data_IF_865165315795
#
_entry.id   IF_865165315795
#
_cell.length_a   1.000
_cell.length_b   1.000
_cell.length_c   1.000
_cell.angle_alpha   90.00
_cell.angle_beta   90.00
_cell.angle_gamma   90.00
#
_symmetry.space_group_name_H-M   'P 1'
#
loop_
_entity.id
_entity.type
_entity.pdbx_description
1 polymer ?
#
# COMPACT_ATOMS: atom_id res chain seq x y z
N UNK A 1 -11.07 72.48 -36.74
CA UNK A 1 -10.95 71.79 -37.87
C UNK A 1 -10.32 70.14 -38.00
N UNK A 2 -10.82 69.70 -39.25
CA UNK A 2 -10.38 68.19 -39.45
C UNK A 2 -9.46 67.02 -38.80
N UNK A 3 -10.82 66.47 -38.99
CA UNK A 3 -10.34 64.79 -38.49
C UNK A 3 -8.99 64.36 -39.27
N UNK A 4 -8.41 63.29 -38.41
CA UNK A 4 -8.81 61.92 -39.47
C UNK A 4 -8.36 60.37 -38.09
N UNK A 5 -9.21 59.71 -38.78
CA UNK A 5 -9.56 58.36 -37.87
C UNK A 5 -8.56 57.15 -38.46
N UNK A 6 -7.77 56.45 -37.47
CA UNK A 6 -7.07 55.46 -38.05
C UNK A 6 -7.52 54.44 -36.95
N UNK A 7 -8.42 53.41 -37.55
CA UNK A 7 -8.67 51.69 -36.56
C UNK A 7 -7.49 51.03 -36.41
N UNK A 8 -7.20 50.84 -35.52
CA UNK A 8 -5.89 49.69 -35.29
C UNK A 8 -6.89 48.56 -34.58
N UNK A 9 -7.16 47.47 -35.23
CA UNK A 9 -7.75 46.25 -34.77
C UNK A 9 -6.94 45.39 -33.69
N UNK A 10 -6.67 45.41 -32.50
CA UNK A 10 -6.53 43.84 -31.80
C UNK A 10 -7.15 43.00 -31.79
N UNK A 11 -5.90 42.20 -32.78
CA UNK A 11 -6.05 40.57 -32.60
C UNK A 11 -5.71 39.79 -31.02
N UNK A 12 -6.92 39.57 -30.56
CA UNK A 12 -6.73 38.63 -29.27
C UNK A 12 -6.48 37.24 -29.69
N UNK A 13 -5.51 37.09 -29.54
CA UNK A 13 -4.60 35.49 -29.16
C UNK A 13 -5.10 34.63 -28.24
N UNK A 14 -6.35 34.31 -28.43
CA UNK A 14 -6.58 33.24 -27.33
C UNK A 14 -6.31 32.08 -27.63
N UNK A 15 -4.93 31.57 -27.37
CA UNK A 15 -4.13 30.35 -27.35
C UNK A 15 -4.23 29.39 -26.11
N UNK A 16 -5.53 29.04 -25.92
CA UNK A 16 -5.82 28.36 -25.03
C UNK A 16 -5.52 26.95 -25.70
N UNK A 17 -3.78 26.19 -25.06
CA UNK A 17 -2.90 24.88 -25.88
C UNK A 17 -3.46 24.16 -24.35
N UNK A 18 -4.45 23.56 -24.29
CA UNK A 18 -4.67 22.12 -23.76
C UNK A 18 -3.81 20.90 -24.10
N UNK A 19 -2.97 20.97 -23.04
CA UNK A 19 -2.13 19.55 -22.72
C UNK A 19 -2.78 18.62 -22.41
N UNK A 20 -3.16 17.96 -23.06
CA UNK A 20 -3.63 16.78 -22.55
C UNK A 20 -2.71 15.90 -22.06
N UNK A 21 -3.09 15.61 -20.81
CA UNK A 21 -1.77 14.72 -20.17
C UNK A 21 -2.79 13.45 -20.53
N UNK A 22 -2.23 12.45 -21.81
CA UNK A 22 -2.25 11.29 -21.56
C UNK A 22 -1.08 10.36 -20.85
N UNK A 23 -1.96 10.24 -19.13
CA UNK A 23 -1.45 9.24 -18.15
C UNK A 23 -1.64 7.95 -18.75
N UNK A 24 -1.00 7.24 -19.82
CA UNK A 24 -0.88 5.63 -19.93
C UNK A 24 0.13 5.42 -19.07
N UNK A 25 -0.30 4.95 -17.53
CA UNK A 25 0.38 3.89 -16.60
C UNK A 25 -0.44 2.18 -17.10
N UNK A 26 0.91 2.08 -18.05
CA UNK A 26 0.78 0.57 -18.42
C UNK A 26 1.72 -0.37 -17.58
N UNK A 27 0.46 -0.74 -16.37
CA UNK A 27 1.33 -1.44 -15.22
C UNK A 27 1.47 -2.94 -16.07
N UNK A 28 2.85 -3.17 -16.46
CA UNK A 28 3.27 -4.69 -17.20
C UNK A 28 3.33 -5.59 -16.15
N UNK A 29 2.31 -6.45 -16.27
CA UNK A 29 2.40 -7.43 -15.08
C UNK A 29 2.74 -8.81 -15.78
N UNK A 30 4.48 -9.11 -15.43
CA UNK A 30 4.92 -10.38 -16.12
C UNK A 30 3.95 -11.82 -15.33
N UNK A 31 3.52 -12.41 -16.03
CA UNK A 31 2.87 -13.71 -16.22
C UNK A 31 4.30 -14.84 -15.98
N UNK A 32 4.30 -14.99 -14.74
CA UNK A 32 5.18 -16.24 -14.52
C UNK A 32 4.40 -17.44 -14.83
N UNK A 33 4.42 -18.13 -16.00
CA UNK A 33 4.71 -19.43 -16.44
C UNK A 33 4.33 -20.60 -14.98
N UNK A 34 3.22 -20.88 -15.47
CA UNK A 34 3.49 -22.01 -14.56
C UNK A 34 2.96 -23.91 -15.45
N UNK A 35 3.59 -24.39 -15.47
CA UNK A 35 4.09 -25.73 -15.95
C UNK A 35 2.78 -26.73 -15.42
N UNK A 36 1.97 -27.47 -16.72
CA UNK A 36 0.38 -28.16 -15.94
C UNK A 36 1.43 -29.82 -15.66
N UNK A 37 0.96 -29.52 -13.86
CA UNK A 37 0.90 -30.83 -13.20
C UNK A 37 -0.13 -32.04 -13.88
N UNK A 38 0.47 -32.87 -14.13
CA UNK A 38 -0.16 -34.15 -14.45
C UNK A 38 -1.34 -35.42 -13.51
N UNK A 39 -2.27 -35.44 -13.90
CA UNK A 39 -2.90 -36.67 -13.06
C UNK A 39 -2.22 -37.91 -13.02
N UNK A 40 -2.02 -38.33 -11.95
CA UNK A 40 -2.07 -39.66 -11.54
C UNK A 40 -3.63 -40.19 -10.20
N UNK A 41 -4.06 -40.89 -10.88
CA UNK A 41 -5.22 -41.84 -10.96
C UNK A 41 -4.52 -43.61 -10.28
N UNK A 42 -5.08 -43.21 -8.88
CA UNK A 42 -4.29 -45.07 -8.27
C UNK A 42 -5.92 -44.87 -7.28
N UNK A 43 -6.38 -46.12 -7.62
CA UNK A 43 -7.29 -46.50 -7.04
C UNK A 43 -7.33 -47.19 -5.85
N UNK A 44 -8.73 -47.54 -5.00
CA UNK A 44 -8.59 -47.79 -3.64
C UNK A 44 -8.28 -49.03 -3.11
N UNK A 45 -8.48 -49.61 -2.45
CA UNK A 45 -7.95 -50.89 -2.10
C UNK A 45 -8.48 -50.73 -0.50
N UNK A 46 -9.72 -51.12 0.08
CA UNK A 46 -10.13 -52.05 1.17
C UNK A 46 -9.65 -52.91 1.90
N UNK A 47 -9.30 -52.80 3.21
CA UNK A 47 -8.85 -54.28 3.99
C UNK A 47 -9.34 -53.93 5.56
N UNK A 48 -10.62 -54.27 5.91
CA UNK A 48 -10.35 -53.92 7.60
C UNK A 48 -9.65 -55.29 8.11
N UNK A 49 -9.11 -55.15 9.21
CA UNK A 49 -8.75 -55.93 10.12
C UNK A 49 -8.99 -55.44 11.49
N UNK A 50 -9.89 -56.05 12.05
CA UNK A 50 -10.39 -56.22 13.67
C UNK A 50 -9.33 -55.94 14.78
N UNK A 51 -9.81 -55.03 15.83
CA UNK A 51 -8.77 -54.70 16.92
C UNK A 51 -8.50 -56.33 17.96
N UNK A 52 -7.70 -56.06 19.05
CA UNK A 52 -7.95 -56.63 20.16
C UNK A 52 -7.82 -55.38 21.50
N UNK A 53 -8.80 -54.95 21.91
CA UNK A 53 -8.46 -54.11 22.75
C UNK A 53 -7.82 -54.28 24.01
N UNK A 54 -6.55 -53.55 24.28
CA UNK A 54 -6.04 -53.90 26.25
C UNK A 54 -5.91 -52.44 26.79
N UNK A 55 -6.68 -51.98 27.73
CA UNK A 55 -6.84 -51.50 28.52
C UNK A 55 -5.86 -51.31 29.62
N UNK A 56 -4.97 -49.98 29.19
CA UNK A 56 -3.98 -49.46 30.06
C UNK A 56 -4.45 -48.41 30.54
N UNK A 57 -4.77 -47.90 31.95
CA UNK A 57 -4.76 -46.60 32.91
C UNK A 57 -4.05 -45.98 32.83
N UNK A 58 -3.16 -45.06 32.51
CA UNK A 58 -2.05 -43.87 32.47
C UNK A 58 -3.14 -43.07 33.96
N UNK A 59 -1.99 -41.99 34.34
CA UNK A 59 -2.24 -41.73 35.18
C UNK A 59 -2.92 -40.11 34.80
N UNK A 60 -3.70 -39.71 35.12
CA UNK A 60 -3.72 -38.37 34.94
C UNK A 60 -3.34 -37.28 35.90
N UNK A 61 -2.07 -36.21 35.17
CA UNK A 61 -1.40 -35.54 35.67
C UNK A 61 -2.08 -34.21 35.00
N UNK A 62 -3.41 -33.95 35.89
CA UNK A 62 -3.65 -32.28 35.58
C UNK A 62 -2.51 -31.64 35.75
N UNK A 63 -2.22 -31.33 34.68
CA UNK A 63 -1.38 -29.57 34.84
C UNK A 63 -2.34 -28.39 34.95
N UNK A 64 -2.48 -28.21 36.17
CA UNK A 64 -3.56 -26.67 36.38
C UNK A 64 -2.99 -25.67 34.96
N UNK A 65 -3.86 -25.72 34.00
CA UNK A 65 -4.11 -24.25 33.02
C UNK A 65 -3.74 -23.20 33.65
N UNK A 66 -3.19 -22.51 33.93
CA UNK A 66 -3.16 -21.40 35.31
C UNK A 66 -3.63 -19.84 34.03
N UNK A 67 -4.93 -20.07 33.76
CA UNK A 67 -5.29 -18.83 32.95
C UNK A 67 -5.09 -17.50 33.52
N UNK A 68 -3.57 -17.37 33.20
CA UNK A 68 -3.37 -16.07 33.50
C UNK A 68 -2.98 -15.61 31.90
N UNK A 69 -3.62 -14.35 32.04
CA UNK A 69 -3.99 -13.27 30.71
C UNK A 69 -2.45 -13.57 30.41
N UNK A 70 -2.89 -13.84 28.88
CA UNK A 70 -1.69 -13.63 27.92
C UNK A 70 -0.54 -12.43 28.36
N UNK A 71 0.52 -12.03 28.13
CA UNK A 71 1.74 -11.18 28.58
C UNK A 71 1.32 -10.08 27.72
N UNK A 72 1.23 -8.82 28.22
CA UNK A 72 1.26 -7.34 27.27
C UNK A 72 2.30 -7.53 26.03
N UNK A 73 1.66 -7.17 25.00
CA UNK A 73 1.89 -7.04 23.79
C UNK A 73 3.40 -5.98 23.91
N UNK A 74 4.67 -6.54 24.34
CA UNK A 74 5.75 -4.93 23.78
C UNK A 74 5.94 -4.91 22.28
N UNK A 75 5.52 -3.47 21.88
CA UNK A 75 5.75 -3.08 20.51
C UNK A 75 7.03 -2.67 20.82
N UNK A 76 8.05 -2.45 19.34
CA UNK A 76 9.07 -1.97 18.50
C UNK A 76 8.69 -0.72 18.59
N UNK A 77 9.49 0.38 19.59
CA UNK A 77 9.59 1.96 19.43
C UNK A 77 9.68 1.98 17.99
N UNK A 78 9.03 3.51 17.62
CA UNK A 78 9.30 3.93 16.39
C UNK A 78 10.84 4.23 16.59
N UNK A 79 11.49 4.30 15.47
CA UNK A 79 12.90 4.78 15.26
C UNK A 79 12.78 6.08 15.21
N UNK A 80 13.78 6.96 15.40
CA UNK A 80 14.04 8.70 14.98
C UNK A 80 14.33 8.75 13.74
N UNK A 81 15.01 7.90 12.70
CA UNK A 81 15.14 7.72 11.60
C UNK A 81 14.66 6.53 10.73
N UNK A 82 13.43 6.71 10.46
CA UNK A 82 12.83 5.10 9.37
C UNK A 82 13.48 4.65 8.06
N UNK A 83 13.85 4.08 8.12
CA UNK A 83 14.95 3.34 7.14
C UNK A 83 14.25 1.56 6.74
N UNK A 84 12.90 1.49 5.64
CA UNK A 84 12.00 0.64 5.53
C UNK A 84 12.38 -0.31 4.20
N UNK A 85 12.05 -1.78 4.28
CA UNK A 85 11.76 -2.44 3.32
C UNK A 85 10.47 -2.98 3.28
N UNK A 86 10.02 -2.63 1.85
CA UNK A 86 8.64 -3.75 1.37
C UNK A 86 8.77 -5.03 1.65
N UNK A 87 7.54 -5.44 2.19
CA UNK A 87 7.54 -7.48 1.93
C UNK A 87 6.39 -7.36 1.95
N UNK A 88 5.93 -8.03 0.60
CA UNK A 88 4.88 -8.56 0.19
C UNK A 88 4.44 -9.88 0.60
N UNK A 89 3.55 -10.48 1.13
CA UNK A 89 2.80 -11.21 1.40
C UNK A 89 3.28 -12.67 1.34
N UNK A 90 3.75 -12.78 -0.37
CA UNK A 90 4.19 -14.00 0.03
C UNK A 90 5.47 -14.05 0.26
N UNK A 91 6.62 -12.89 0.29
CA UNK A 91 7.67 -12.97 0.75
C UNK A 91 7.71 -13.22 2.51
N UNK A 92 6.71 -12.87 2.92
CA UNK A 92 6.40 -12.76 4.47
C UNK A 92 5.84 -13.94 4.98
N UNK A 93 5.43 -14.81 3.86
CA UNK A 93 5.34 -16.47 3.64
C UNK A 93 6.16 -17.07 3.62
N UNK A 94 7.00 -16.82 2.98
CA UNK A 94 8.04 -17.34 2.23
C UNK A 94 9.53 -17.42 3.41
N UNK A 95 10.70 -18.37 2.94
CA UNK A 95 11.82 -18.30 3.59
C UNK A 95 12.83 -16.69 2.77
N UNK A 96 12.07 -16.17 2.04
CA UNK A 96 12.71 -14.08 1.88
C UNK A 96 12.24 -13.20 2.79
N UNK A 97 11.00 -13.73 3.94
CA UNK A 97 10.97 -12.54 5.56
C UNK A 97 12.92 -12.93 6.14
N UNK A 98 12.90 -14.12 6.38
CA UNK A 98 14.52 -14.28 7.08
C UNK A 98 15.39 -13.66 6.60
N UNK A 99 15.07 -13.32 4.90
CA UNK A 99 16.46 -13.11 4.43
C UNK A 99 16.38 -11.51 4.87
N UNK A 100 15.18 -10.65 4.80
CA UNK A 100 15.42 -9.26 4.94
C UNK A 100 15.79 -8.92 6.38
N UNK A 101 14.90 -9.81 7.54
CA UNK A 101 15.55 -9.53 8.78
C UNK A 101 17.22 -8.92 8.78
N UNK A 102 17.70 -10.56 8.36
CA UNK A 102 19.21 -10.64 7.82
C UNK A 102 19.88 -9.57 7.21
N UNK A 103 19.49 -8.65 6.15
CA UNK A 103 19.21 -7.42 5.54
C UNK A 103 19.42 -6.35 6.75
N UNK A 104 17.90 -6.33 7.04
CA UNK A 104 18.18 -4.93 8.37
C UNK A 104 19.38 -5.51 9.22
N UNK A 105 19.51 -6.64 9.83
CA UNK A 105 20.70 -6.57 10.71
C UNK A 105 22.15 -6.47 10.44
N UNK A 106 22.14 -6.41 8.75
CA UNK A 106 23.73 -6.03 8.34
C UNK A 106 23.74 -4.48 7.81
N UNK A 107 22.85 -3.63 7.75
CA UNK A 107 22.47 -2.82 6.76
C UNK A 107 21.54 -1.42 7.64
N UNK A 108 21.26 -0.26 7.58
CA UNK A 108 20.46 0.95 7.68
C UNK A 108 19.50 0.65 7.93
N UNK A 109 18.71 -0.52 7.14
CA UNK A 109 17.30 -1.21 7.82
C UNK A 109 16.91 -0.69 9.03
N UNK A 110 16.22 -0.85 9.74
CA UNK A 110 15.56 -0.58 10.59
C UNK A 110 14.00 -0.78 10.56
N UNK A 111 13.29 -0.81 9.61
CA UNK A 111 11.34 -1.24 9.56
C UNK A 111 11.51 -2.13 8.47
N UNK A 112 10.34 -3.08 8.93
CA UNK A 112 9.69 -4.00 7.32
C UNK A 112 8.00 -3.49 7.16
N UNK A 113 7.83 -3.17 6.22
CA UNK A 113 6.39 -2.42 6.10
C UNK A 113 5.71 -4.03 5.31
N UNK A 114 4.87 -4.85 5.72
CA UNK A 114 4.84 -6.18 5.74
C UNK A 114 3.10 -5.96 5.27
N UNK A 115 2.99 -6.54 4.75
CA UNK A 115 1.30 -6.73 3.68
C UNK A 115 0.85 -7.79 4.48
N UNK A 116 -0.36 -6.94 5.45
CA UNK A 116 -0.97 -7.72 6.00
C UNK A 116 -2.67 -8.16 5.82
N UNK A 117 -2.89 -7.27 4.39
CA UNK A 117 -4.01 -7.43 3.46
C UNK A 117 -3.50 -6.89 2.26
N UNK A 118 -3.58 -8.06 1.11
CA UNK A 118 -2.64 -7.42 -0.08
C UNK A 118 -3.79 -7.06 -1.39
N UNK A 119 -3.40 -6.69 -2.36
CA UNK A 119 -4.07 -5.59 -3.28
C UNK A 119 -5.20 -6.87 -4.00
N UNK A 120 -4.94 -8.12 -3.60
CA UNK A 120 -6.12 -9.55 -3.96
C UNK A 120 -7.38 -9.39 -3.01
N UNK A 121 -7.23 -9.11 -1.73
CA UNK A 121 -8.10 -9.22 -0.64
C UNK A 121 -7.46 -10.10 -0.01
N UNK A 122 -6.39 -10.66 0.38
CA UNK A 122 -6.14 -11.90 0.97
C UNK A 122 -5.21 -11.35 2.23
N UNK A 123 -5.18 -12.07 3.30
CA UNK A 123 -4.88 -11.38 4.73
C UNK A 123 -3.60 -12.81 4.83
N UNK A 124 -2.76 -12.31 6.03
CA UNK A 124 -1.75 -12.67 5.91
C UNK A 124 -1.22 -13.91 6.67
N UNK A 125 -2.41 -14.11 7.59
CA UNK A 125 -2.67 -15.04 8.83
C UNK A 125 -4.02 -15.58 9.17
N UNK A 126 -4.40 -16.24 10.17
CA UNK A 126 -5.95 -16.68 10.46
C UNK A 126 -5.90 -15.43 11.24
N UNK A 127 -7.25 -14.32 10.58
CA UNK A 127 -8.01 -13.51 11.18
C UNK A 127 -9.46 -13.76 12.12
N UNK A 128 -8.74 -13.01 13.18
CA UNK A 128 -10.49 -12.96 13.87
C UNK A 128 -11.54 -12.22 13.90
N UNK A 129 -11.21 -11.28 12.16
CA UNK A 129 -12.60 -10.24 12.05
C UNK A 129 -13.31 -11.36 11.37
N UNK A 130 -14.39 -10.61 11.85
CA UNK A 130 -15.45 -12.14 11.37
C UNK A 130 -16.13 -11.50 9.79
N UNK A 131 -15.86 -10.54 8.93
CA UNK A 131 -15.69 -10.07 7.62
C UNK A 131 -14.60 -11.05 6.91
N UNK A 132 -13.37 -10.76 7.43
CA UNK A 132 -12.33 -11.82 6.55
C UNK A 132 -12.17 -13.10 6.49
N UNK A 133 -12.80 -13.49 7.85
CA UNK A 133 -13.35 -15.44 7.95
C UNK A 133 -14.06 -15.69 6.59
N UNK A 134 -15.67 -14.90 6.85
CA UNK A 134 -16.71 -14.98 5.89
C UNK A 134 -16.44 -14.96 4.62
N UNK A 135 -15.45 -13.94 4.18
CA UNK A 135 -15.19 -13.76 2.63
C UNK A 135 -14.30 -15.16 2.34
N UNK A 136 -13.71 -15.43 3.28
CA UNK A 136 -12.43 -16.76 3.43
C UNK A 136 -11.14 -15.88 3.00
N UNK A 137 -10.47 -14.58 3.24
CA UNK A 137 -9.38 -13.67 2.63
C UNK A 137 -8.64 -14.13 4.11
N UNK A 138 -8.67 -15.20 4.62
CA UNK A 138 -7.68 -15.73 5.42
C UNK A 138 -7.39 -17.38 4.95
N UNK A 139 -7.95 -17.58 4.29
CA UNK A 139 -8.08 -19.12 3.75
C UNK A 139 -6.72 -19.25 2.56
N UNK A 140 -6.46 -18.50 1.91
CA UNK A 140 -5.35 -19.05 0.86
C UNK A 140 -3.81 -18.84 2.03
N UNK A 141 -3.49 -20.06 2.25
CA UNK A 141 -2.32 -20.45 3.08
C UNK A 141 -1.49 -19.28 3.77
N UNK A 142 -2.66 -18.86 5.38
CA UNK A 142 -2.44 -18.31 6.07
C UNK A 142 -0.48 -18.73 7.05
N UNK A 143 0.07 -17.51 7.31
CA UNK A 143 0.52 -17.73 8.56
C UNK A 143 0.57 -18.54 9.13
N UNK A 144 1.24 -19.43 9.92
CA UNK A 144 1.05 -20.35 11.03
C UNK A 144 0.78 -19.44 12.23
N UNK A 145 0.42 -19.55 13.68
CA UNK A 145 0.63 -18.99 14.92
C UNK A 145 1.95 -18.86 15.36
N UNK A 146 2.65 -20.19 15.09
CA UNK A 146 4.02 -20.13 15.67
C UNK A 146 4.37 -19.50 14.85
N UNK A 147 4.59 -19.61 13.19
CA UNK A 147 5.78 -18.60 12.96
C UNK A 147 4.97 -16.93 12.69
N UNK A 148 3.69 -16.91 13.00
CA UNK A 148 3.78 -15.40 13.70
C UNK A 148 4.36 -15.13 14.60
N UNK A 149 4.22 -15.27 15.93
CA UNK A 149 5.37 -15.28 16.92
C UNK A 149 6.54 -14.96 16.65
N UNK A 150 7.39 -16.51 16.04
CA UNK A 150 8.33 -16.41 15.80
C UNK A 150 8.98 -15.39 14.89
N UNK A 151 8.01 -14.39 14.00
CA UNK A 151 8.50 -13.73 13.39
C UNK A 151 8.70 -12.14 14.22
N UNK A 152 7.71 -11.96 15.20
CA UNK A 152 7.62 -11.01 15.97
C UNK A 152 8.55 -10.76 17.32
N UNK A 153 9.15 -12.09 17.63
CA UNK A 153 10.31 -12.28 18.64
C UNK A 153 11.41 -11.83 18.08
N UNK A 154 11.60 -12.44 16.72
CA UNK A 154 12.81 -11.94 15.49
C UNK A 154 13.12 -10.29 15.69
N UNK A 155 11.59 -9.40 15.13
CA UNK A 155 11.80 -8.43 14.63
C UNK A 155 12.00 -7.34 16.54
N UNK A 156 11.28 -7.87 17.61
CA UNK A 156 11.61 -7.44 18.46
C UNK A 156 13.29 -7.31 19.20
N UNK A 157 13.62 -9.27 18.90
CA UNK A 157 14.91 -8.96 19.24
C UNK A 157 15.88 -8.42 18.97
N UNK A 158 15.75 -7.47 17.27
CA UNK A 158 17.00 -6.61 16.66
C UNK A 158 16.35 -5.25 16.32
N UNK A 159 15.18 -5.03 17.22
CA UNK A 159 14.83 -3.37 17.05
C UNK A 159 14.37 -3.40 15.48
N UNK A 160 13.91 -3.75 14.95
CA UNK A 160 13.25 -4.25 13.20
C UNK A 160 11.85 -3.68 13.48
N UNK A 161 11.37 -2.38 13.32
CA UNK A 161 9.97 -2.22 13.32
C UNK A 161 9.48 -2.39 12.36
N UNK A 162 8.10 -2.97 12.90
CA UNK A 162 6.93 -3.65 12.20
C UNK A 162 6.08 -2.53 11.86
N UNK A 163 5.45 -2.74 10.72
CA UNK A 163 4.38 -1.67 10.05
C UNK A 163 3.67 -2.52 9.27
N UNK A 164 2.28 -2.62 9.31
CA UNK A 164 1.06 -3.33 8.66
C UNK A 164 0.43 -2.51 7.46
N UNK A 165 0.76 -2.86 6.35
CA UNK A 165 0.02 -2.51 5.42
C UNK A 165 -1.22 -3.49 4.96
N UNK A 166 -1.81 -2.33 4.86
CA UNK A 166 -3.37 -2.73 4.67
C UNK A 166 -3.83 -2.10 3.34
N UNK A 167 -4.06 -2.80 2.28
CA UNK A 167 -5.08 -2.48 0.89
C UNK A 167 -6.22 -2.28 1.33
N UNK A 168 -6.67 -0.78 1.06
CA UNK A 168 -8.40 -0.60 1.51
C UNK A 168 -8.74 -0.97 -0.06
N UNK A 169 -9.45 -0.16 -1.27
CA UNK A 169 -10.09 -0.08 -2.34
C UNK A 169 -9.91 -1.00 -2.64
N UNK A 170 -8.71 -1.42 -3.38
CA UNK A 170 -8.34 -2.72 -4.19
C UNK A 170 -8.36 -3.72 -3.84
N UNK A 171 -9.59 -4.39 -3.53
CA UNK A 171 -10.09 -5.71 -3.07
C UNK A 171 -11.50 -6.43 -3.75
N UNK A 172 -10.46 -7.21 -5.11
CA UNK A 172 -11.47 -8.01 -5.81
C UNK A 172 -12.50 -9.36 -5.15
N UNK A 173 -11.75 -9.44 -4.06
CA UNK A 173 -12.37 -10.68 -3.39
C UNK A 173 -13.52 -10.44 -2.73
N UNK A 174 -13.21 -9.06 -1.88
CA UNK A 174 -14.59 -9.02 -1.11
C UNK A 174 -15.56 -8.19 -1.82
N UNK A 175 -14.85 -7.32 -3.05
CA UNK A 175 -15.99 -6.79 -3.60
C UNK A 175 -16.59 -7.66 -4.75
N UNK A 176 -16.52 -9.08 -5.01
CA UNK A 176 -16.90 -9.76 -5.89
C UNK A 176 -17.61 -10.61 -4.97
N UNK A 177 -17.71 -10.39 -3.65
CA UNK A 177 -18.18 -11.33 -2.52
C UNK A 177 -19.85 -10.66 -2.06
N UNK A 178 -19.45 -9.08 -1.80
CA UNK A 178 -20.01 -7.83 -1.64
C UNK A 178 -20.38 -6.83 -2.34
N UNK A 179 -21.31 -7.46 -3.65
CA UNK A 179 -21.38 -6.84 -5.10
C UNK A 179 -22.33 -5.12 -4.56
N UNK A 180 -22.83 -5.26 -3.37
CA UNK A 180 -23.27 -3.76 -2.99
C UNK A 180 -22.24 -2.61 -2.84
N UNK A 181 -21.03 -3.48 -2.49
CA UNK A 181 -20.12 -2.33 -1.54
C UNK A 181 -19.00 -1.99 -3.27
N UNK A 182 -19.17 -2.26 -3.85
CA UNK A 182 -18.16 -2.34 -5.34
C UNK A 182 -18.70 -1.34 -5.46
N UNK A 183 -17.61 -0.59 -6.71
CA UNK A 183 -18.06 0.33 -7.47
C UNK A 183 -18.87 -0.17 -8.75
N UNK A 184 -20.25 0.83 -8.55
CA UNK A 184 -20.87 0.39 -9.55
C UNK A 184 -20.79 0.93 -11.18
N UNK A 185 -21.57 0.54 -11.84
CA UNK A 185 -21.32 0.85 -13.66
C UNK A 185 -22.64 1.64 -13.76
N UNK A 186 -22.64 2.71 -14.32
CA UNK A 186 -23.26 3.50 -14.28
C UNK A 186 -24.58 3.27 -15.72
N UNK A 187 -24.10 2.22 -16.43
CA UNK A 187 -24.90 2.25 -17.31
C UNK A 187 -26.50 1.05 -17.04
N UNK A 188 -25.93 -0.05 -16.19
CA UNK A 188 -26.72 -1.15 -15.55
C UNK A 188 -26.82 -1.49 -13.61
N UNK A 189 -25.69 -0.74 -13.32
CA UNK A 189 -25.49 -0.82 -11.92
C UNK A 189 -24.84 -2.10 -11.52
N UNK A 190 -24.06 -2.93 -12.33
CA UNK A 190 -23.22 -4.05 -11.98
C UNK A 190 -21.97 -3.28 -11.71
N UNK A 191 -21.46 -4.54 -10.84
CA UNK A 191 -19.75 -4.25 -10.72
C UNK A 191 -19.09 -3.36 -11.43
N UNK A 192 -18.44 -2.30 -11.89
CA UNK A 192 -17.14 -1.85 -12.56
C UNK A 192 -15.77 -2.73 -12.79
N UNK A 193 -15.62 -2.82 -13.22
CA UNK A 193 -13.63 -3.54 -13.49
C UNK A 193 -13.10 -2.86 -13.82
N UNK A 194 -11.81 -3.20 -13.72
CA UNK A 194 -10.39 -2.24 -13.88
C UNK A 194 -10.58 -3.08 -15.46
N UNK A 195 -9.03 -2.31 -16.03
CA UNK A 195 -8.46 -3.15 -17.08
C UNK A 195 -8.05 -4.23 -17.08
N UNK A 196 -8.23 -4.64 -16.11
CA UNK A 196 -7.40 -6.23 -15.69
C UNK A 196 -8.80 -7.16 -15.17
N UNK A 197 -9.78 -6.49 -15.56
CA UNK A 197 -11.69 -7.50 -15.07
C UNK A 197 -11.57 -7.42 -13.55
N UNK A 198 -11.14 -6.48 -13.13
CA UNK A 198 -11.28 -6.85 -11.47
C UNK A 198 -12.34 -5.76 -11.00
N UNK A 199 -13.22 -6.25 -10.12
CA UNK A 199 -14.19 -5.19 -9.07
C UNK A 199 -13.21 -4.67 -8.05
N UNK A 200 -13.37 -3.21 -8.08
CA UNK A 200 -12.99 -2.35 -6.91
C UNK A 200 -13.84 -2.31 -5.79
N UNK A 201 -13.63 -2.10 -4.76
CA UNK A 201 -14.51 -1.35 -3.34
C UNK A 201 -15.07 0.08 -3.85
N UNK A 202 -16.22 0.57 -3.54
CA UNK A 202 -16.25 2.10 -3.46
C UNK A 202 -15.43 2.60 -2.46
N UNK A 203 -14.71 3.57 -2.60
CA UNK A 203 -14.52 4.42 -1.40
C UNK A 203 -15.26 4.75 -0.46
N UNK A 204 -16.55 5.45 -1.56
CA UNK A 204 -17.63 6.23 -0.84
C UNK A 204 -18.43 5.02 0.60
N UNK A 205 -18.31 3.94 0.18
CA UNK A 205 -18.85 3.10 1.48
C UNK A 205 -18.19 3.24 2.88
N UNK A 206 -18.81 3.83 3.54
CA UNK A 206 -18.04 3.48 5.31
C UNK A 206 -17.91 2.25 5.38
N UNK A 207 -18.61 1.20 5.23
CA UNK A 207 -18.15 -0.85 5.61
C UNK A 207 -16.89 -0.89 5.08
N UNK A 208 -16.70 -0.30 3.78
CA UNK A 208 -15.06 -0.21 3.41
C UNK A 208 -13.99 -0.19 4.04
N UNK A 209 -14.54 1.09 4.80
CA UNK A 209 -13.48 1.57 6.23
C UNK A 209 -13.43 0.88 7.15
N UNK A 210 -14.38 0.50 7.51
CA UNK A 210 -14.58 0.16 8.80
C UNK A 210 -13.62 -1.51 9.03
N UNK A 211 -14.14 -2.35 7.43
CA UNK A 211 -13.28 -3.35 7.66
C UNK A 211 -11.30 -3.09 7.88
N UNK A 212 -11.32 -2.11 7.22
CA UNK A 212 -9.47 -2.15 7.01
C UNK A 212 -9.22 -1.28 8.69
N UNK A 213 -9.70 -0.96 9.43
CA UNK A 213 -9.83 -0.41 10.74
C UNK A 213 -9.75 -1.39 11.84
N UNK A 214 -10.79 -2.50 11.07
CA UNK A 214 -10.63 -4.26 11.89
C UNK A 214 -9.71 -4.84 11.91
N UNK A 215 -9.20 -4.84 11.01
CA UNK A 215 -7.95 -5.31 10.18
C UNK A 215 -6.80 -5.22 11.13
N UNK A 216 -6.90 -3.36 10.83
CA UNK A 216 -5.94 -2.45 11.64
C UNK A 216 -5.53 -3.00 13.21
N UNK A 217 -6.54 -2.86 13.46
CA UNK A 217 -6.73 -3.54 14.86
C UNK A 217 -6.01 -4.45 15.68
N UNK A 218 -6.92 -5.86 14.54
CA UNK A 218 -5.85 -6.99 14.79
C UNK A 218 -4.75 -6.99 14.07
N UNK A 219 -4.37 -6.05 13.77
CA UNK A 219 -2.62 -6.25 13.50
C UNK A 219 -2.00 -5.58 14.24
N UNK A 220 -2.30 -4.49 14.97
CA UNK A 220 -1.89 -4.21 16.02
C UNK A 220 -1.72 -5.13 17.54
N UNK A 221 -2.80 -5.63 17.72
CA UNK A 221 -3.21 -6.89 18.53
C UNK A 221 -2.24 -8.19 18.66
N UNK A 222 -1.48 -8.26 17.27
CA UNK A 222 -0.60 -9.25 17.05
C UNK A 222 0.79 -8.92 16.94
N UNK A 223 1.25 -7.64 16.92
CA UNK A 223 2.18 -7.07 17.24
C UNK A 223 2.93 -6.31 16.25
N UNK A 224 1.99 -5.56 15.17
CA UNK A 224 2.68 -4.36 14.42
C UNK A 224 2.70 -3.06 15.36
N UNK A 225 3.48 -2.20 15.40
CA UNK A 225 3.71 -1.03 16.27
C UNK A 225 3.20 0.15 15.25
N UNK A 226 2.52 -0.11 14.11
CA UNK A 226 2.09 0.89 12.92
C UNK A 226 1.54 0.29 12.20
N UNK A 227 -0.08 1.41 11.74
CA UNK A 227 -0.74 0.48 10.60
C UNK A 227 -0.53 1.68 9.35
N UNK A 228 -0.70 1.06 8.09
CA UNK A 228 -0.06 2.06 6.89
C UNK A 228 -1.24 2.06 5.73
N UNK A 229 -2.25 2.37 5.35
CA UNK A 229 -3.12 1.80 4.36
C UNK A 229 -2.62 2.66 3.08
N UNK A 230 -2.90 1.39 2.02
CA UNK A 230 -2.76 1.64 0.63
C UNK A 230 -3.95 1.52 0.15
N UNK A 231 -3.97 2.15 -1.35
CA UNK A 231 -4.87 2.05 -2.19
C UNK A 231 -6.49 3.02 -1.39
N UNK A 232 -5.60 3.97 -0.90
CA UNK A 232 -7.04 4.70 -0.13
C UNK A 232 -7.03 6.20 -1.39
N UNK A 233 -7.78 5.81 -2.42
CA UNK A 233 -8.05 6.24 -3.20
C UNK A 233 -9.36 5.70 -4.17
N UNK A 234 -9.23 6.32 -5.54
CA UNK A 234 -10.64 6.31 -6.11
C UNK A 234 -9.46 5.33 -7.40
N UNK A 235 -10.20 4.18 -8.30
CA UNK A 235 -9.09 3.63 -9.58
C UNK A 235 -8.21 4.52 -10.10
N UNK A 236 -7.40 4.10 -10.88
CA UNK A 236 -6.50 5.17 -11.56
C UNK A 236 -6.98 4.52 -13.34
N UNK A 237 -8.17 5.05 -13.33
CA UNK A 237 -8.52 4.26 -15.00
C UNK A 237 -9.52 5.28 -15.68
N UNK A 238 -9.21 6.11 -16.44
CA UNK A 238 -9.62 7.14 -17.40
C UNK A 238 -11.09 6.69 -17.21
N UNK A 239 -11.84 5.63 -17.84
CA UNK A 239 -12.99 4.98 -18.04
C UNK A 239 -13.80 4.99 -17.09
N UNK A 240 -12.79 5.04 -15.40
CA UNK A 240 -14.03 5.24 -13.87
C UNK A 240 -14.80 6.18 -14.25
N UNK A 241 -14.47 7.24 -14.50
CA UNK A 241 -14.80 9.16 -14.44
C UNK A 241 -15.99 8.82 -15.29
N UNK A 242 -16.28 8.18 -16.53
CA UNK A 242 -16.96 7.86 -17.58
C UNK A 242 -18.30 6.79 -17.04
N UNK A 243 -18.25 5.66 -16.48
CA UNK A 243 -18.57 4.44 -16.41
C UNK A 243 -19.05 4.10 -15.02
N UNK A 244 -18.17 4.92 -13.90
CA UNK A 244 -18.37 4.70 -12.89
C UNK A 244 -19.62 5.72 -12.42
N UNK A 245 -20.75 4.62 -11.49
CA UNK A 245 -21.11 6.10 -10.27
C UNK A 245 -20.82 5.57 -8.42
N UNK A 246 -21.17 6.79 -8.26
CA UNK A 246 -21.02 6.85 -6.62
C UNK A 246 -22.23 7.47 -5.61
N UNK A 247 -23.27 6.51 -5.94
CA UNK A 247 -24.67 7.15 -5.10
C UNK A 247 -24.04 7.45 -3.93
N UNK A 248 -23.58 6.65 -3.17
CA UNK A 248 -23.15 7.20 -1.37
C UNK A 248 -22.18 8.76 -1.76
N UNK A 249 -21.81 9.10 -2.65
CA UNK A 249 -20.98 10.05 -2.47
C UNK A 249 -21.78 11.63 -2.36
N UNK A 250 -23.02 11.74 -2.26
CA UNK A 250 -23.89 12.79 -1.84
C UNK A 250 -23.58 13.68 -2.42
N UNK A 251 -23.11 14.21 -3.72
CA UNK A 251 -22.56 15.56 -4.12
C UNK A 251 -20.97 15.80 -3.71
N UNK A 252 -20.16 15.26 -2.58
CA UNK A 252 -19.13 15.30 -2.57
C UNK A 252 -18.10 14.78 -3.43
N UNK A 253 -16.92 15.65 -4.24
CA UNK A 253 -15.96 15.19 -4.73
C UNK A 253 -15.08 14.32 -4.16
N UNK A 254 -14.08 13.10 -4.87
CA UNK A 254 -13.37 12.29 -5.01
C UNK A 254 -12.41 12.57 -3.87
N UNK A 255 -12.07 14.07 -3.76
CA UNK A 255 -11.25 14.25 -3.21
C UNK A 255 -11.86 14.81 -1.70
N UNK A 256 -13.56 15.33 -1.47
CA UNK A 256 -13.78 15.66 -0.10
C UNK A 256 -14.23 13.98 0.19
N UNK A 257 -14.55 12.80 -0.18
CA UNK A 257 -14.77 11.65 0.22
C UNK A 257 -13.25 11.24 0.83
N UNK A 258 -12.19 11.22 0.11
CA UNK A 258 -11.30 10.53 0.97
C UNK A 258 -10.69 11.45 1.76
N UNK A 259 -10.80 12.86 1.91
CA UNK A 259 -10.38 13.91 3.15
C UNK A 259 -11.24 13.11 4.48
N UNK A 260 -12.62 12.98 4.31
CA UNK A 260 -13.57 12.41 5.03
C UNK A 260 -13.84 11.45 5.62
N UNK A 261 -13.30 10.19 4.73
CA UNK A 261 -12.90 9.09 5.20
C UNK A 261 -11.75 8.64 5.90
N UNK A 262 -10.73 8.98 5.76
CA UNK A 262 -9.16 9.22 6.36
C UNK A 262 -9.38 10.10 7.90
N UNK A 263 -10.34 11.06 7.67
CA UNK A 263 -10.44 11.71 9.06
C UNK A 263 -11.24 10.65 9.85
N UNK A 264 -12.58 10.11 9.70
CA UNK A 264 -12.37 9.35 9.94
C UNK A 264 -12.20 7.94 10.78
N UNK A 265 -11.14 7.31 9.85
CA UNK A 265 -10.21 6.47 10.12
C UNK A 265 -9.43 6.82 11.67
N UNK A 266 -8.68 8.05 10.93
CA UNK A 266 -8.01 8.61 12.18
C UNK A 266 -8.60 8.84 13.42
N UNK A 267 -9.43 9.51 13.78
CA UNK A 267 -10.23 9.74 14.70
C UNK A 267 -10.80 8.32 15.48
N UNK A 268 -10.95 6.96 14.55
CA UNK A 268 -11.48 5.72 15.01
C UNK A 268 -9.94 5.32 15.46
N UNK A 269 -9.08 5.64 15.10
CA UNK A 269 -8.03 4.62 15.74
C UNK A 269 -6.93 5.45 16.82
N UNK A 270 -6.86 6.82 17.14
CA UNK A 270 -6.58 7.77 17.71
C UNK A 270 -6.75 7.14 19.42
N UNK A 271 -7.99 6.09 19.82
CA UNK A 271 -7.94 5.83 21.15
C UNK A 271 -7.04 4.49 21.36
N UNK A 272 -6.55 4.15 20.28
CA UNK A 272 -5.71 2.55 20.08
C UNK A 272 -4.34 3.18 20.02
N UNK A 273 -3.87 4.63 20.23
CA UNK A 273 -2.57 5.01 20.03
C UNK A 273 -1.68 4.49 19.15
N UNK A 274 -2.22 3.92 17.88
CA UNK A 274 -1.62 3.34 17.03
C UNK A 274 -1.41 4.18 16.20
N UNK A 275 0.31 4.35 15.29
CA UNK A 275 0.44 5.71 13.99
C UNK A 275 -0.17 5.06 13.18
N UNK A 276 -1.11 6.16 12.45
CA UNK A 276 -1.67 5.91 10.92
C UNK A 276 -0.85 6.57 9.99
N UNK A 277 -0.60 5.79 8.38
CA UNK A 277 0.06 6.07 7.45
C UNK A 277 -0.37 5.69 6.57
N UNK A 278 -0.61 6.56 5.39
CA UNK A 278 -1.06 6.51 4.15
C UNK A 278 0.04 6.54 2.83
N UNK A 279 -0.35 5.84 2.24
CA UNK A 279 0.08 5.87 1.11
C UNK A 279 -0.86 6.48 -0.21
N UNK A 280 0.54 7.08 -1.06
CA UNK A 280 -0.26 8.27 -1.78
C UNK A 280 0.45 8.22 -3.36
N UNK A 281 -0.06 9.00 -4.24
CA UNK A 281 0.49 8.67 -5.57
C UNK A 281 2.05 9.52 -5.46
N UNK A 282 2.49 9.68 -5.59
CA UNK A 282 3.95 11.27 -5.51
C UNK A 282 3.72 12.00 -6.63
N UNK A 283 2.85 11.96 -7.50
CA UNK A 283 2.96 12.57 -8.53
C UNK A 283 1.78 14.00 -7.84
N UNK A 284 1.15 13.63 -6.69
CA UNK A 284 -0.08 14.38 -5.93
C UNK A 284 0.72 15.46 -5.57
N UNK A 285 1.66 15.54 -5.29
CA UNK A 285 2.71 16.42 -4.77
C UNK A 285 3.32 17.47 -5.90
N UNK A 286 3.18 17.36 -7.42
CA UNK A 286 3.37 18.02 -8.87
C UNK A 286 1.85 18.17 -8.62
N UNK A 287 0.90 17.47 -8.99
CA UNK A 287 -0.63 18.00 -9.67
C UNK A 287 -1.00 18.44 -8.49
N UNK A 288 -2.18 19.95 -9.02
CA UNK A 288 -2.99 20.40 -7.90
C UNK A 288 -4.04 19.72 -7.84
N UNK A 289 -4.52 19.13 -9.27
CA UNK A 289 -6.06 18.07 -8.74
C UNK A 289 -6.27 17.18 -7.98
N UNK A 290 -7.20 16.48 -8.11
CA UNK A 290 -6.83 15.10 -7.51
C UNK A 290 -6.74 14.27 -8.15
N UNK A 291 -6.05 14.35 -9.17
CA UNK A 291 -5.75 13.28 -10.48
C UNK A 291 -6.84 11.99 -10.70
N UNK A 292 -8.43 12.44 -10.72
CA UNK A 292 -9.20 11.29 -10.62
C UNK A 292 -9.88 10.60 -9.60
N UNK A 293 -8.26 10.74 -8.78
CA UNK A 293 -8.58 9.41 -7.71
C UNK A 293 -8.40 9.52 -6.61
N UNK A 294 -8.96 10.90 -6.40
CA UNK A 294 -9.55 11.68 -5.07
C UNK A 294 -7.87 11.97 -4.04
N UNK A 295 -7.19 12.01 -4.55
CA UNK A 295 -5.70 12.13 -3.97
C UNK A 295 -5.22 13.73 -3.96
N UNK A 296 -6.09 14.71 -3.43
CA UNK A 296 -5.30 16.34 -3.68
C UNK A 296 -4.27 16.14 -2.19
N UNK A 297 -3.11 16.22 -2.33
CA UNK A 297 -2.13 16.83 -1.38
C UNK A 297 -2.90 17.69 -0.38
N UNK A 298 -3.27 18.81 -0.14
CA UNK A 298 -3.51 20.06 0.26
C UNK A 298 -5.07 19.16 1.27
N UNK A 299 -5.34 18.54 0.97
CA UNK A 299 -7.34 17.31 1.23
C UNK A 299 -6.59 16.74 2.40
N UNK A 300 -5.02 15.64 2.38
CA UNK A 300 -5.22 14.69 2.51
C UNK A 300 -3.53 14.77 3.71
N UNK A 301 -3.12 15.50 3.31
CA UNK A 301 -1.83 15.85 4.36
C UNK A 301 -1.93 15.91 5.79
N UNK A 302 -3.04 16.35 6.45
CA UNK A 302 -3.55 16.87 8.34
C UNK A 302 -4.41 15.53 8.15
N UNK A 303 -4.74 14.52 7.26
CA UNK A 303 -5.20 13.17 7.86
C UNK A 303 -4.71 12.19 8.10
N UNK A 304 -3.91 12.12 8.33
CA UNK A 304 -2.98 11.02 8.78
C UNK A 304 -1.56 11.39 9.76
N UNK A 305 -0.94 10.41 10.63
CA UNK A 305 0.61 11.01 11.35
C UNK A 305 1.86 11.06 10.45
N UNK A 306 1.66 9.94 9.33
CA UNK A 306 2.47 10.57 8.19
C UNK A 306 2.16 9.91 7.07
N UNK A 307 2.58 10.66 5.85
CA UNK A 307 2.18 10.97 4.37
C UNK A 307 3.53 10.22 3.68
N UNK A 308 3.09 8.47 2.97
CA UNK A 308 4.27 7.95 2.09
C UNK A 308 3.80 8.01 0.75
N UNK A 309 4.77 9.49 0.24
CA UNK A 309 4.25 9.69 -1.29
C UNK A 309 5.19 8.51 -2.21
N UNK A 310 4.72 7.73 -2.89
CA UNK A 310 4.89 7.06 -4.17
C UNK A 310 6.22 7.18 -4.95
N UNK A 311 7.22 8.11 -4.80
CA UNK A 311 8.16 8.71 -6.05
C UNK A 311 8.89 7.65 -6.92
N UNK A 312 8.34 6.38 -7.30
CA UNK A 312 8.92 6.28 -8.32
C UNK A 312 9.09 7.17 -9.47
N UNK A 313 10.39 7.05 -9.80
CA UNK A 313 11.15 8.17 -11.14
C UNK A 313 10.29 7.44 -12.46
N UNK A 314 9.88 5.81 -12.46
CA UNK A 314 9.22 4.94 -13.77
C UNK A 314 8.05 5.66 -13.51
N UNK A 315 7.04 6.00 -12.86
CA UNK A 315 5.77 6.68 -12.88
C UNK A 315 5.56 7.98 -13.04
N UNK A 316 7.07 8.61 -13.52
CA UNK A 316 6.50 10.09 -13.93
C UNK A 316 6.64 9.90 -15.21
N UNK A 317 5.67 10.82 -15.89
CA UNK A 317 5.56 10.89 -17.56
C UNK A 317 7.07 11.54 -18.61
N UNK A 318 6.98 11.20 -19.16
CA UNK A 318 8.04 11.67 -20.62
C UNK A 318 7.75 13.26 -20.12
N UNK A 319 8.76 14.25 -19.80
CA UNK A 319 8.13 15.39 -20.35
C UNK A 319 8.36 15.85 -18.68
N UNK A 320 7.86 15.40 -17.73
CA UNK A 320 7.84 15.88 -16.32
C UNK A 320 9.04 16.59 -15.70
N UNK A 321 9.50 17.93 -15.17
CA UNK A 321 10.12 18.34 -15.05
C UNK A 321 11.40 18.69 -16.40
N UNK A 322 11.03 18.26 -17.00
CA UNK A 322 11.21 18.85 -19.05
C UNK A 322 12.40 18.07 -18.84
N UNK A 323 12.17 16.45 -17.85
CA UNK A 323 13.28 15.58 -18.30
C UNK A 323 12.29 14.62 -19.56
N UNK A 324 13.18 14.41 -20.87
CA UNK A 324 12.71 13.02 -21.57
C UNK A 324 12.95 12.19 -21.12
N UNK A 325 12.79 11.63 -20.18
CA UNK A 325 12.60 10.55 -19.67
C UNK A 325 12.78 10.51 -18.01
N UNK A 326 12.16 10.71 -16.93
CA UNK A 326 12.35 10.70 -15.79
C UNK A 326 12.90 9.57 -15.35
N UNK A 327 12.70 8.31 -15.61
CA UNK A 327 13.02 7.16 -15.26
C UNK A 327 15.12 7.03 -15.34
N UNK A 328 15.19 7.58 -16.31
CA UNK A 328 16.93 7.56 -16.59
C UNK A 328 17.53 8.64 -15.34
N UNK A 329 17.20 9.56 -15.04
CA UNK A 329 17.24 10.90 -14.14
C UNK A 329 16.74 10.82 -12.91
N UNK A 330 17.30 9.45 -11.89
CA UNK A 330 16.60 9.21 -10.69
C UNK A 330 16.40 10.45 -9.53
N UNK A 331 17.96 10.81 -9.41
CA UNK A 331 18.14 11.63 -8.86
C UNK A 331 17.53 13.12 -8.81
N UNK A 332 17.08 13.58 -10.15
CA UNK A 332 16.48 14.75 -10.10
C UNK A 332 15.34 14.79 -10.29
N UNK A 333 15.07 13.93 -10.59
CA UNK A 333 13.30 13.65 -10.40
C UNK A 333 13.01 13.71 -8.53
N UNK A 334 13.52 12.86 -8.23
CA UNK A 334 13.46 12.87 -6.63
C UNK A 334 13.55 14.21 -6.05
N UNK A 335 14.52 14.60 -6.55
CA UNK A 335 15.39 16.11 -6.06
C UNK A 335 13.88 17.24 -6.09
N UNK A 336 13.40 16.69 -7.54
CA UNK A 336 12.35 17.77 -7.93
C UNK A 336 10.94 17.39 -7.17
N UNK A 337 10.63 16.63 -7.18
CA UNK A 337 9.38 15.89 -6.34
C UNK A 337 8.99 16.62 -4.95
N UNK A 338 10.55 16.23 -4.60
CA UNK A 338 10.41 16.54 -2.69
C UNK A 338 10.56 18.00 -2.88
N UNK A 339 11.29 18.95 -3.56
CA UNK A 339 11.13 20.05 -3.48
C UNK A 339 9.45 20.78 -3.87
N UNK A 340 8.74 20.02 -4.37
CA UNK A 340 7.38 20.55 -4.51
C UNK A 340 6.76 20.05 -3.35
N UNK A 341 6.98 18.67 -2.64
CA UNK A 341 5.94 18.71 -1.48
C UNK A 341 6.75 19.58 -0.44
N UNK A 342 7.92 19.91 0.03
CA UNK A 342 8.02 20.88 1.05
C UNK A 342 7.39 21.95 0.67
N UNK A 343 7.50 22.57 -0.51
CA UNK A 343 6.68 23.94 -1.01
C UNK A 343 5.68 23.56 -0.98
N UNK A 344 4.13 23.11 -1.19
CA UNK A 344 2.69 22.78 -1.27
C UNK A 344 2.56 22.86 0.53
N UNK A 345 3.55 22.02 1.35
CA UNK A 345 3.36 21.93 2.76
C UNK A 345 3.60 22.54 3.60
N UNK A 346 4.09 23.85 2.90
CA UNK A 346 4.51 24.94 3.84
C UNK A 346 3.70 25.86 3.99
N UNK A 347 3.49 26.15 5.39
CA UNK A 347 2.45 26.93 6.18
C UNK A 347 0.65 26.20 5.90
N UNK A 348 0.94 25.21 5.65
CA UNK A 348 -0.35 24.17 6.24
C UNK A 348 -0.15 23.64 7.50
N UNK A 349 -1.13 23.83 8.32
CA UNK A 349 -1.68 23.71 9.93
C UNK A 349 -1.97 21.64 10.11
N UNK A 350 -1.24 21.14 10.45
CA UNK A 350 -1.02 20.08 11.15
C UNK A 350 -0.65 18.80 10.20
N UNK A 351 -0.07 19.33 8.88
CA UNK A 351 0.45 18.42 8.58
C UNK A 351 1.26 17.37 8.57
N UNK A 352 0.92 16.56 8.13
CA UNK A 352 1.56 15.26 8.48
C UNK A 352 3.36 14.73 8.41
N UNK A 353 4.06 14.40 8.85
CA UNK A 353 5.24 13.43 8.26
C UNK A 353 5.05 13.42 7.06
N UNK A 354 6.38 12.98 6.31
CA UNK A 354 7.10 13.09 5.08
C UNK A 354 7.47 11.58 4.81
N UNK A 355 7.36 10.71 4.50
CA UNK A 355 7.88 9.70 4.40
C UNK A 355 8.21 9.13 2.85
N UNK A 356 9.29 9.40 2.23
CA UNK A 356 9.22 8.94 0.47
C UNK A 356 9.09 7.58 0.17
N UNK A 357 8.49 6.73 -0.70
CA UNK A 357 9.14 5.61 -1.02
C UNK A 357 10.11 5.83 -2.28
N UNK A 358 10.67 4.91 -2.09
CA UNK A 358 11.87 4.86 -3.09
C UNK A 358 11.92 3.75 -4.21
N UNK A 359 12.29 3.60 -5.54
CA UNK A 359 12.14 2.48 -6.69
C UNK A 359 13.30 2.09 -6.44
N UNK A 360 13.12 0.54 -5.99
CA UNK A 360 14.51 -0.86 -6.40
C UNK A 360 13.54 -2.12 -6.87
N UNK A 361 13.20 -1.07 -8.45
CA UNK A 361 13.01 -2.15 -9.34
C UNK A 361 13.45 -1.64 -10.64
N UNK A 362 13.16 -2.51 -11.89
CA UNK A 362 12.87 -1.94 -13.03
C UNK A 362 11.60 -2.28 -14.06
N UNK A 363 11.33 -1.08 -14.42
CA UNK A 363 10.28 -0.91 -14.97
C UNK A 363 10.72 0.23 -16.31
N UNK A 364 10.89 -0.35 -17.88
CA UNK A 364 11.24 0.26 -18.54
C UNK A 364 12.75 0.81 -18.44
N UNK A 365 13.48 1.08 -19.22
CA UNK A 365 15.31 1.70 -19.46
C UNK A 365 15.19 3.25 -18.63
N UNK A 366 16.58 3.04 -17.84
CA UNK A 366 17.14 2.25 -17.51
C UNK A 366 16.98 1.05 -16.68
N UNK A 367 17.97 -0.59 -16.64
CA UNK A 367 18.11 -0.96 -15.63
C UNK A 367 18.54 -0.49 -14.36
N UNK A 368 17.66 -0.23 -13.19
CA UNK A 368 17.66 -0.11 -11.86
C UNK A 368 19.08 -1.30 -10.91
N UNK A 369 19.79 -0.74 -10.36
CA UNK A 369 20.64 -1.42 -9.75
C UNK A 369 20.81 -0.22 -8.41
N UNK A 370 21.77 -0.41 -7.69
CA UNK A 370 22.52 0.29 -6.61
C UNK A 370 22.65 1.97 -6.92
N UNK A 371 23.31 1.89 -8.12
CA UNK A 371 23.38 3.65 -8.46
C UNK A 371 22.19 3.91 -8.49
N UNK A 372 21.14 3.84 -9.56
CA UNK A 372 19.99 4.17 -9.38
C UNK A 372 19.23 4.48 -7.94
N UNK A 373 19.32 3.43 -7.12
CA UNK A 373 18.48 3.54 -5.63
C UNK A 373 19.10 4.85 -4.67
N UNK A 374 20.68 4.29 -4.95
CA UNK A 374 21.20 5.31 -4.20
C UNK A 374 21.49 7.22 -4.41
N UNK A 375 21.30 7.30 -5.94
CA UNK A 375 20.61 8.24 -6.59
C UNK A 375 19.56 8.90 -5.93
N UNK A 376 18.47 8.24 -5.75
CA UNK A 376 16.90 8.32 -5.38
C UNK A 376 17.52 8.76 -3.39
N UNK A 377 18.10 7.71 -2.64
CA UNK A 377 17.89 8.46 -1.19
C UNK A 377 19.30 9.52 -1.13
N UNK A 378 19.78 9.74 -2.22
CA UNK A 378 21.08 10.98 -1.94
C UNK A 378 19.98 12.37 -2.13
N UNK A 379 19.37 12.08 -3.13
CA UNK A 379 18.32 13.55 -3.39
C UNK A 379 17.24 13.61 -2.61
N UNK A 380 16.76 12.20 -1.70
CA UNK A 380 16.13 12.32 -0.29
C UNK A 380 16.87 13.47 1.24
N UNK A 381 17.90 13.13 0.79
CA UNK A 381 18.81 13.59 2.22
C UNK A 381 19.72 14.85 1.76
N UNK A 382 19.81 15.15 0.61
CA UNK A 382 20.06 16.76 -0.06
C UNK A 382 19.10 17.71 0.35
N UNK A 383 18.02 17.35 0.59
CA UNK A 383 16.28 18.05 0.94
C UNK A 383 15.93 17.85 2.17
N UNK A 384 16.51 17.04 2.80
CA UNK A 384 16.39 16.72 4.42
C UNK A 384 15.07 15.50 4.88
N UNK A 385 15.34 14.90 3.90
CA UNK A 385 13.80 13.84 3.99
C UNK A 385 15.20 12.82 4.09
N UNK A 386 15.52 12.35 5.23
CA UNK A 386 16.14 11.16 6.38
C UNK A 386 15.59 9.91 6.43
N UNK A 387 14.22 9.84 6.78
CA UNK A 387 13.27 8.53 6.82
C UNK A 387 12.37 8.73 4.92
N UNK A 388 12.87 7.29 4.91
CA UNK A 388 12.57 6.36 3.63
C UNK A 388 12.11 4.93 3.43
N UNK A 389 11.68 4.81 2.46
CA UNK A 389 11.08 3.33 2.03
C UNK A 389 11.22 2.65 0.87
N UNK A 390 12.05 1.71 0.44
CA UNK A 390 12.26 1.00 -0.65
C UNK A 390 11.34 0.16 -1.08
N UNK A 391 10.30 0.32 -2.01
CA UNK A 391 9.53 -0.85 -2.37
C UNK A 391 10.64 -1.80 -3.71
N UNK A 392 9.91 -3.12 -3.69
CA UNK A 392 9.98 -3.56 -4.79
C UNK A 392 9.22 -4.67 -4.79
N UNK A 393 8.40 -4.82 -6.02
CA UNK A 393 7.48 -5.72 -6.00
C UNK A 393 7.07 -7.11 -5.68
N UNK A 394 8.90 -7.77 -6.02
CA UNK A 394 9.28 -8.96 -5.64
C UNK A 394 9.81 -9.26 -4.11
N UNK A 395 9.52 -7.61 -3.25
CA UNK A 395 10.48 -7.82 -2.12
C UNK A 395 12.19 -8.39 -2.44
N UNK A 396 12.75 -7.99 -3.59
CA UNK A 396 13.98 -8.32 -3.82
C UNK A 396 14.86 -6.87 -3.89
N UNK A 397 16.01 -6.18 -3.01
CA UNK A 397 16.75 -5.21 -2.96
C UNK A 397 17.80 -5.58 -3.48
N UNK A 398 18.90 -4.15 -3.70
CA UNK A 398 19.93 -3.98 -3.91
C UNK A 398 20.52 -3.94 -2.93
N UNK A 399 21.07 -4.94 -1.93
CA UNK A 399 21.94 -3.97 -0.73
C UNK A 399 23.44 -3.58 -0.70
N UNK A 400 23.49 -3.72 -2.44
CA UNK A 400 25.18 -2.98 -2.50
C UNK A 400 24.55 -1.27 -2.36
N UNK A 401 23.27 -0.79 -2.33
CA UNK A 401 23.05 0.54 -1.99
C UNK A 401 22.53 0.75 -1.10
N UNK A 402 22.71 -0.09 0.53
CA UNK A 402 22.47 0.10 1.59
C UNK A 402 24.08 0.73 2.47
N UNK A 403 23.78 1.23 3.42
CA UNK A 403 24.96 1.65 4.43
C UNK A 403 24.95 0.50 5.42
N UNK A 404 26.22 -0.56 5.56
CA UNK A 404 26.55 -1.35 6.59
C UNK A 404 26.22 -0.38 7.95
N UNK A 405 25.57 -1.51 9.39
CA UNK A 405 25.39 -0.78 10.53
C UNK A 405 26.96 -0.46 10.88
#
# INVERSE_FOLDING_TARGET
MIADRRTGAVLSLNARTRIGVVAGCALVLLAACGEPAQSASAAASTSAVSAPAHGSSAPKDSVPRTDAAPPPITYVPHPDTLRGLYVNRWAALGNSMWKLIDIAKRTEINALVIDVKDDRGLVLYKSRVPLAQKIGADSNRPMSQRRLAALFDSLRANNIYPIARIVVAKDPLLAGQKLEWAIKRRADGKPWLDKNGHPWLDPTQPAVWQYAIDLAREAHDVGFSEVQFDYVRFPDDDRMVREASFPLAHGRTRAQVIHDQLGAVRDSLKSDKMPMTIDVFGLTATDTTDMGIGQRWEMFIDRADVVLPMVYPSHFAPGTYGLGSPNAHPYTTIDRVLKDMKRRTTGLKNAAAIVPWYQDFTLGPPAYGAAQVRAQIKAGYDNGFYSWILWNPGSKYHTDALEAQ
#
